data_IF_766624042609
#
_entry.id   IF_766624042609
#
_cell.length_a   1.000
_cell.length_b   1.000
_cell.length_c   1.000
_cell.angle_alpha   90.00
_cell.angle_beta   90.00
_cell.angle_gamma   90.00
#
_symmetry.space_group_name_H-M   'P 1'
#
loop_
_entity.id
_entity.type
_entity.pdbx_description
1 polymer ?
#
# COMPACT_ATOMS: atom_id res chain seq x y z
N UNK A 1 -62.31 40.34 -61.31
CA UNK A 1 -60.78 41.11 -61.71
C UNK A 1 -60.24 42.14 -60.53
N UNK A 2 -60.65 42.78 -59.44
CA UNK A 2 -60.31 44.17 -59.18
C UNK A 2 -59.67 43.99 -57.41
N UNK A 3 -60.23 42.88 -57.05
CA UNK A 3 -60.40 42.61 -55.44
C UNK A 3 -58.38 42.11 -55.62
N UNK A 4 -57.90 41.43 -56.76
CA UNK A 4 -56.77 41.03 -56.78
C UNK A 4 -55.32 42.04 -56.46
N UNK A 5 -55.63 42.85 -57.44
CA UNK A 5 -54.66 43.61 -57.75
C UNK A 5 -54.46 44.76 -56.76
N UNK A 6 -55.95 44.96 -55.12
CA UNK A 6 -55.51 45.53 -54.06
C UNK A 6 -55.17 44.77 -52.96
N UNK A 7 -55.04 43.82 -53.15
CA UNK A 7 -54.33 42.75 -52.15
C UNK A 7 -52.88 42.32 -52.36
N UNK A 8 -52.74 42.60 -53.75
CA UNK A 8 -51.02 42.00 -54.10
C UNK A 8 -50.53 44.07 -54.13
N UNK A 9 -50.96 44.83 -54.46
CA UNK A 9 -50.54 46.08 -54.04
C UNK A 9 -49.82 46.46 -52.41
N UNK A 10 -51.05 46.01 -51.94
CA UNK A 10 -50.68 45.92 -50.08
C UNK A 10 -49.43 45.42 -49.76
N UNK A 11 -49.49 44.02 -49.95
CA UNK A 11 -47.81 43.23 -50.49
C UNK A 11 -46.95 44.14 -50.59
N UNK A 12 -47.21 44.70 -51.86
CA UNK A 12 -45.97 45.08 -52.48
C UNK A 12 -45.16 46.57 -51.33
N UNK A 13 -46.30 47.15 -51.23
CA UNK A 13 -46.26 48.51 -50.22
C UNK A 13 -45.55 48.33 -48.82
N UNK A 14 -45.82 47.15 -48.03
CA UNK A 14 -45.11 47.33 -46.44
C UNK A 14 -43.61 46.35 -47.21
N UNK A 15 -43.65 45.72 -48.38
CA UNK A 15 -42.53 45.20 -48.50
C UNK A 15 -40.92 46.31 -49.07
N UNK A 16 -41.81 47.42 -49.67
CA UNK A 16 -41.09 48.52 -49.67
C UNK A 16 -41.12 49.42 -48.68
N UNK A 17 -41.32 49.36 -47.41
CA UNK A 17 -41.45 49.85 -45.99
C UNK A 17 -40.10 49.31 -45.10
N UNK A 18 -39.49 48.33 -46.05
CA UNK A 18 -38.45 47.18 -44.66
C UNK A 18 -37.45 47.80 -45.55
N UNK A 19 -37.22 48.17 -46.64
CA UNK A 19 -36.06 48.46 -47.27
C UNK A 19 -35.39 49.82 -47.85
N UNK A 20 -35.93 50.90 -47.27
CA UNK A 20 -35.21 52.13 -46.69
C UNK A 20 -34.95 52.49 -45.30
N UNK A 21 -34.50 51.68 -44.22
CA UNK A 21 -33.96 51.72 -43.22
C UNK A 21 -32.51 51.84 -43.97
N UNK A 22 -32.25 52.97 -44.49
CA UNK A 22 -31.20 53.89 -45.02
C UNK A 22 -30.14 53.85 -43.94
N UNK A 23 -28.70 53.82 -43.58
CA UNK A 23 -27.80 54.43 -44.09
C UNK A 23 -28.08 56.67 -43.73
N UNK A 24 -28.00 56.48 -42.57
CA UNK A 24 -27.60 58.08 -42.53
C UNK A 24 -25.93 58.18 -42.14
N UNK A 25 -25.19 58.39 -43.18
CA UNK A 25 -23.75 58.65 -42.79
C UNK A 25 -23.46 60.20 -41.65
N UNK A 26 -23.26 60.42 -40.74
CA UNK A 26 -22.07 61.89 -40.60
C UNK A 26 -20.77 61.24 -40.78
N UNK A 27 -20.29 61.85 -41.94
CA UNK A 27 -19.02 62.22 -41.84
C UNK A 27 -18.13 62.48 -40.49
N UNK A 28 -16.69 61.50 -40.54
CA UNK A 28 -15.98 62.20 -40.17
C UNK A 28 -15.75 62.27 -38.27
N UNK A 29 -14.98 61.18 -37.63
CA UNK A 29 -13.99 61.28 -37.28
C UNK A 29 -13.81 59.76 -36.52
N UNK A 30 -12.35 59.36 -36.51
CA UNK A 30 -11.83 58.24 -35.77
C UNK A 30 -11.93 57.81 -34.35
N UNK A 31 -13.16 56.90 -34.20
CA UNK A 31 -11.58 55.59 -33.43
C UNK A 31 -12.68 54.51 -33.20
N UNK A 32 -11.93 53.03 -33.33
CA UNK A 32 -12.13 52.18 -33.25
C UNK A 32 -12.62 52.26 -31.57
N UNK A 33 -13.19 52.51 -30.69
CA UNK A 33 -13.73 52.42 -29.56
C UNK A 33 -13.40 50.52 -29.14
N UNK A 34 -11.87 50.15 -28.47
CA UNK A 34 -11.97 48.82 -28.57
C UNK A 34 -12.75 48.32 -28.19
N UNK A 35 -13.31 46.83 -28.74
CA UNK A 35 -14.25 46.06 -27.67
C UNK A 35 -13.36 45.91 -26.53
N UNK A 36 -12.17 45.86 -26.34
CA UNK A 36 -11.23 45.33 -25.33
C UNK A 36 -11.51 46.81 -24.17
N UNK A 37 -11.62 48.02 -24.24
CA UNK A 37 -11.95 49.14 -23.49
C UNK A 37 -13.24 48.73 -22.74
N UNK A 38 -14.27 48.37 -23.82
CA UNK A 38 -15.80 48.32 -23.44
C UNK A 38 -15.56 47.13 -22.34
N UNK A 39 -15.34 46.27 -22.87
CA UNK A 39 -15.23 45.10 -21.72
C UNK A 39 -14.47 45.25 -20.83
N UNK A 40 -13.20 46.28 -20.57
CA UNK A 40 -12.72 46.32 -19.09
C UNK A 40 -13.38 47.19 -18.85
N UNK A 41 -14.25 48.21 -19.25
CA UNK A 41 -15.36 48.92 -18.82
C UNK A 41 -16.64 48.46 -18.21
N UNK A 42 -16.82 47.48 -18.57
CA UNK A 42 -17.95 46.70 -17.91
C UNK A 42 -17.41 45.78 -16.53
N UNK A 43 -16.52 45.55 -16.68
CA UNK A 43 -15.58 44.93 -16.03
C UNK A 43 -15.42 45.33 -15.00
N UNK A 44 -15.17 47.16 -14.90
CA UNK A 44 -14.54 47.79 -13.90
C UNK A 44 -16.06 48.15 -13.03
N UNK A 45 -16.84 48.26 -13.79
CA UNK A 45 -18.28 48.31 -13.55
C UNK A 45 -18.85 47.39 -12.51
N UNK A 46 -18.74 46.05 -12.92
CA UNK A 46 -19.00 44.96 -12.34
C UNK A 46 -18.33 44.45 -10.93
N UNK A 47 -16.73 44.81 -10.94
CA UNK A 47 -15.79 45.20 -10.06
C UNK A 47 -16.16 46.34 -8.74
N UNK A 48 -16.71 47.39 -9.40
CA UNK A 48 -17.02 48.43 -7.80
C UNK A 48 -18.17 48.09 -7.47
N UNK A 49 -18.03 48.71 -6.09
CA UNK A 49 -18.99 48.35 -4.98
C UNK A 49 -20.51 48.56 -5.41
N UNK A 50 -20.39 49.75 -6.36
CA UNK A 50 -21.94 49.57 -6.81
C UNK A 50 -22.19 48.48 -7.86
N UNK A 51 -21.86 47.88 -8.30
CA UNK A 51 -21.81 46.59 -9.25
C UNK A 51 -21.93 45.53 -8.45
N UNK A 52 -21.53 45.24 -7.11
CA UNK A 52 -21.48 44.05 -5.96
C UNK A 52 -22.89 44.48 -5.33
N UNK A 53 -22.86 45.53 -5.10
CA UNK A 53 -23.96 46.32 -4.48
C UNK A 53 -25.41 45.95 -5.49
N UNK A 54 -25.54 46.12 -6.77
CA UNK A 54 -26.67 45.87 -7.42
C UNK A 54 -26.88 44.63 -8.20
N UNK A 55 -25.60 43.68 -7.80
CA UNK A 55 -26.22 42.30 -7.79
C UNK A 55 -26.81 41.75 -6.87
N UNK A 56 -25.85 41.98 -4.96
CA UNK A 56 -26.45 41.70 -3.79
C UNK A 56 -28.01 42.08 -3.77
N UNK A 57 -28.21 43.64 -4.22
CA UNK A 57 -29.66 44.09 -4.17
C UNK A 57 -31.10 43.47 -5.27
N UNK A 58 -30.17 43.16 -6.48
CA UNK A 58 -30.82 42.23 -7.41
C UNK A 58 -31.31 40.39 -6.97
N UNK A 59 -30.45 40.22 -6.25
CA UNK A 59 -30.62 38.58 -5.59
C UNK A 59 -31.78 38.73 -4.11
N UNK A 60 -31.39 39.96 -3.55
CA UNK A 60 -32.64 40.37 -2.40
C UNK A 60 -34.03 40.92 -3.12
N UNK A 61 -33.79 41.42 -3.94
CA UNK A 61 -35.17 41.62 -4.95
C UNK A 61 -36.25 40.77 -5.13
N UNK A 62 -36.92 40.00 -3.75
CA UNK A 62 -38.73 40.30 -4.15
C UNK A 62 -39.17 38.54 -5.70
N UNK A 63 -38.19 38.81 -6.52
CA UNK A 63 -38.92 38.16 -7.73
C UNK A 63 -38.72 36.86 -7.74
N UNK A 64 -36.89 36.40 -7.49
CA UNK A 64 -36.25 35.33 -7.82
C UNK A 64 -36.19 33.95 -6.54
N UNK A 65 -36.97 34.40 -5.55
CA UNK A 65 -36.63 33.95 -4.01
C UNK A 65 -37.85 32.58 -4.11
N UNK A 66 -39.19 32.26 -4.86
CA UNK A 66 -39.34 30.89 -4.65
C UNK A 66 -39.06 30.21 -6.06
N UNK A 67 -38.56 30.60 -7.00
CA UNK A 67 -38.06 29.75 -8.08
C UNK A 67 -36.64 29.64 -8.02
N UNK A 68 -35.91 30.07 -7.15
CA UNK A 68 -34.60 29.99 -6.37
C UNK A 68 -34.73 28.63 -5.64
N UNK A 69 -35.89 28.62 -4.74
CA UNK A 69 -36.64 27.73 -3.72
C UNK A 69 -36.37 26.42 -4.29
N UNK A 70 -37.31 26.23 -5.15
CA UNK A 70 -38.21 24.74 -6.00
C UNK A 70 -36.70 24.54 -7.11
N UNK A 71 -35.75 25.42 -7.47
CA UNK A 71 -34.54 25.02 -8.31
C UNK A 71 -33.54 24.45 -7.49
N UNK A 72 -33.74 25.40 -6.17
CA UNK A 72 -32.72 24.70 -5.22
C UNK A 72 -32.61 23.20 -4.78
N UNK A 73 -33.89 22.64 -4.94
CA UNK A 73 -34.16 21.20 -4.36
C UNK A 73 -33.54 20.33 -5.87
N UNK A 74 -33.83 20.53 -6.86
CA UNK A 74 -33.82 19.76 -8.24
C UNK A 74 -32.21 20.15 -8.69
N UNK A 75 -31.94 21.34 -8.11
CA UNK A 75 -30.05 21.45 -8.25
C UNK A 75 -29.78 20.64 -7.23
N UNK A 76 -30.07 20.25 -6.13
CA UNK A 76 -29.50 19.61 -5.09
C UNK A 76 -29.04 18.05 -5.40
N UNK A 77 -30.76 17.95 -5.89
CA UNK A 77 -30.70 16.31 -6.35
C UNK A 77 -29.62 15.77 -7.73
N UNK A 78 -28.95 16.86 -8.69
CA UNK A 78 -28.40 16.94 -9.62
C UNK A 78 -26.87 16.98 -9.43
N UNK A 79 -27.00 17.98 -8.07
CA UNK A 79 -25.36 18.06 -7.59
C UNK A 79 -25.06 16.67 -6.52
N UNK A 80 -26.06 16.29 -6.19
CA UNK A 80 -26.11 15.08 -5.28
C UNK A 80 -25.59 13.62 -6.24
N UNK A 81 -26.04 13.67 -7.24
CA UNK A 81 -25.70 12.74 -8.74
C UNK A 81 -24.39 13.21 -9.12
N UNK A 82 -23.75 14.83 -9.19
CA UNK A 82 -22.68 14.90 -9.45
C UNK A 82 -21.55 14.40 -8.92
N UNK A 83 -21.81 15.06 -7.41
CA UNK A 83 -21.08 14.49 -6.88
C UNK A 83 -20.59 12.74 -6.46
N UNK A 84 -21.95 12.33 -6.71
CA UNK A 84 -21.79 10.74 -6.41
C UNK A 84 -21.05 9.97 -7.75
N UNK A 85 -21.12 10.91 -8.84
CA UNK A 85 -20.45 10.09 -9.68
C UNK A 85 -19.25 10.81 -10.22
N UNK A 86 -19.20 11.67 -9.41
CA UNK A 86 -17.60 12.81 -9.44
C UNK A 86 -16.61 11.44 -8.49
N UNK A 87 -17.31 11.45 -7.05
CA UNK A 87 -16.62 10.42 -5.96
C UNK A 87 -16.56 8.65 -6.40
N UNK A 88 -17.20 8.30 -7.25
CA UNK A 88 -17.46 7.05 -7.88
C UNK A 88 -16.49 6.75 -9.57
N UNK A 89 -16.06 8.09 -9.69
CA UNK A 89 -15.15 7.68 -11.24
C UNK A 89 -14.03 7.42 -10.88
N UNK A 90 -13.39 6.58 -11.28
CA UNK A 90 -11.97 6.26 -11.62
C UNK A 90 -11.33 7.35 -11.70
N UNK A 91 -11.27 8.43 -12.05
CA UNK A 91 -10.76 9.39 -12.12
C UNK A 91 -10.51 9.96 -11.01
N UNK A 92 -11.24 9.75 -9.95
CA UNK A 92 -11.12 10.32 -8.62
C UNK A 92 -10.45 9.34 -7.58
N UNK A 93 -10.14 8.43 -7.96
CA UNK A 93 -9.32 7.46 -6.85
C UNK A 93 -7.79 8.24 -7.05
N UNK A 94 -7.04 8.49 -8.14
CA UNK A 94 -6.06 9.38 -8.11
C UNK A 94 -6.23 10.75 -7.30
N UNK A 95 -6.95 11.04 -7.04
CA UNK A 95 -7.71 13.02 -6.02
C UNK A 95 -7.26 11.73 -4.94
N UNK A 96 -8.33 10.92 -4.38
CA UNK A 96 -8.22 10.13 -3.27
C UNK A 96 -6.98 9.67 -2.68
N UNK A 97 -6.00 9.13 -3.63
CA UNK A 97 -4.70 8.36 -3.64
C UNK A 97 -4.06 9.43 -3.02
N UNK A 98 -4.17 10.96 -3.60
CA UNK A 98 -3.28 12.33 -3.20
C UNK A 98 -3.74 13.10 -1.90
N UNK A 99 -4.55 13.05 -1.32
CA UNK A 99 -5.54 13.31 -0.19
C UNK A 99 -5.79 12.42 1.02
N UNK A 100 -4.84 11.42 0.73
CA UNK A 100 -4.89 10.52 1.55
C UNK A 100 -3.44 10.30 2.24
N UNK A 101 -2.65 10.90 1.05
CA UNK A 101 -1.12 11.41 1.45
C UNK A 101 -0.80 12.26 2.61
N UNK A 102 -2.02 13.15 2.15
CA UNK A 102 -1.54 14.95 3.14
C UNK A 102 -1.55 14.16 4.79
N UNK A 103 -0.78 14.45 5.43
CA UNK A 103 -1.11 14.07 6.42
C UNK A 103 -1.58 14.86 8.05
N UNK A 104 -2.62 15.74 7.10
CA UNK A 104 -3.42 16.67 8.38
C UNK A 104 -4.51 15.22 7.74
N UNK A 105 -5.16 15.37 6.82
CA UNK A 105 -6.28 14.09 6.60
C UNK A 105 -6.17 13.45 6.93
N UNK A 106 -4.65 12.53 6.77
CA UNK A 106 -4.30 11.45 7.32
C UNK A 106 -4.66 11.11 8.13
N UNK A 107 -4.29 12.25 9.28
CA UNK A 107 -4.74 12.06 10.46
C UNK A 107 -5.60 12.28 11.35
N UNK A 108 -6.69 13.65 10.57
CA UNK A 108 -7.77 13.52 11.53
C UNK A 108 -9.08 11.90 10.41
N UNK A 109 -8.74 11.68 9.34
CA UNK A 109 -9.19 10.46 8.90
C UNK A 109 -8.94 9.06 9.88
N UNK A 110 -7.76 8.71 9.66
CA UNK A 110 -7.05 7.99 10.72
C UNK A 110 -7.72 8.25 12.66
N UNK A 111 -8.04 9.32 13.20
CA UNK A 111 -9.00 9.27 14.38
C UNK A 111 -10.23 9.13 14.23
N UNK A 112 -10.82 9.59 13.49
CA UNK A 112 -12.24 9.36 13.02
C UNK A 112 -12.49 7.70 13.16
N UNK A 113 -11.83 6.69 11.96
CA UNK A 113 -12.33 5.50 11.51
C UNK A 113 -11.38 4.73 12.68
N UNK A 114 -10.62 5.50 13.90
CA UNK A 114 -9.98 4.16 14.87
C UNK A 114 -10.54 3.40 15.01
N UNK A 115 -12.06 4.13 15.99
CA UNK A 115 -12.74 2.91 16.78
C UNK A 115 -13.33 2.42 15.88
N UNK A 116 -13.68 1.90 14.84
CA UNK A 116 -14.28 1.22 13.73
C UNK A 116 -13.37 -0.16 13.32
N UNK A 117 -12.25 0.55 12.79
CA UNK A 117 -10.99 -0.07 12.78
C UNK A 117 -10.32 -1.15 13.26
N UNK A 118 -10.38 -0.68 14.77
CA UNK A 118 -9.78 -1.80 16.05
C UNK A 118 -10.97 -2.77 16.35
N UNK A 119 -12.24 -2.35 15.93
CA UNK A 119 -13.06 -3.30 16.09
C UNK A 119 -13.37 -4.50 15.20
N UNK A 120 -12.83 -3.96 13.56
CA UNK A 120 -12.70 -4.48 12.24
C UNK A 120 -11.86 -5.95 12.90
N UNK A 121 -10.38 -5.02 13.15
CA UNK A 121 -9.01 -5.74 13.46
C UNK A 121 -9.49 -6.91 14.83
N UNK A 122 -10.13 -6.66 15.71
CA UNK A 122 -10.70 -7.92 16.54
C UNK A 122 -11.95 -8.51 16.31
N UNK A 123 -12.32 -8.72 15.37
CA UNK A 123 -13.23 -9.47 14.74
C UNK A 123 -12.75 -10.13 13.37
N UNK A 124 -11.67 -9.37 12.62
CA UNK A 124 -10.78 -10.34 12.23
C UNK A 124 -9.62 -11.37 12.53
N UNK A 125 -9.27 -10.76 13.98
CA UNK A 125 -8.36 -12.01 14.70
C UNK A 125 -9.54 -12.98 15.40
N UNK A 126 -10.71 -13.12 14.99
CA UNK A 126 -11.68 -14.33 15.40
C UNK A 126 -11.67 -14.98 13.98
N UNK A 127 -11.77 -14.55 12.98
CA UNK A 127 -12.34 -14.66 11.40
C UNK A 127 -10.72 -15.94 11.11
N UNK A 128 -11.56 -17.40 11.14
CA UNK A 128 -10.47 -18.50 11.03
C UNK A 128 -9.79 -18.13 9.47
N UNK A 129 -9.75 -17.85 8.46
CA UNK A 129 -9.19 -17.42 7.33
C UNK A 129 -7.90 -15.94 7.65
N UNK A 130 -8.54 -15.11 8.50
CA UNK A 130 -7.36 -14.48 8.58
C UNK A 130 -6.28 -14.87 9.73
N UNK A 131 -6.93 -16.02 11.23
CA UNK A 131 -5.94 -16.52 11.69
C UNK A 131 -4.91 -17.34 11.19
N UNK A 132 -5.56 -18.03 9.83
CA UNK A 132 -5.01 -18.71 8.93
C UNK A 132 -3.16 -18.54 8.16
N UNK A 133 -4.16 -16.80 7.84
CA UNK A 133 -3.19 -15.86 7.36
C UNK A 133 -2.11 -15.59 8.05
N UNK A 134 -2.24 -15.10 9.34
CA UNK A 134 -1.67 -14.81 10.84
C UNK A 134 -0.76 -15.65 11.28
N UNK A 135 -1.28 -17.27 11.19
CA UNK A 135 -0.46 -18.22 11.09
C UNK A 135 0.83 -18.64 10.36
N UNK A 136 0.49 -18.44 9.01
CA UNK A 136 1.74 -18.66 7.98
C UNK A 136 2.48 -17.18 8.47
N UNK A 137 1.99 -16.17 8.75
CA UNK A 137 2.85 -15.01 8.81
C UNK A 137 3.89 -15.59 9.90
N UNK A 138 3.12 -16.53 10.80
CA UNK A 138 4.04 -16.82 12.08
C UNK A 138 5.56 -17.88 11.20
N UNK A 139 4.63 -18.43 10.43
CA UNK A 139 5.66 -19.52 10.06
C UNK A 139 6.70 -18.64 8.91
N UNK A 140 7.03 -17.47 8.91
CA UNK A 140 7.93 -16.99 7.71
C UNK A 140 9.78 -17.04 8.80
N UNK A 141 10.72 -17.72 7.99
CA UNK A 141 11.78 -17.73 8.56
C UNK A 141 12.33 -16.30 9.91
N UNK A 142 11.74 -15.63 9.68
CA UNK A 142 11.85 -13.94 10.52
C UNK A 142 11.75 -14.41 11.87
N UNK A 143 10.48 -14.70 12.18
CA UNK A 143 9.78 -15.05 12.79
C UNK A 143 10.28 -16.37 13.71
N UNK A 144 10.80 -17.37 13.04
CA UNK A 144 11.32 -18.58 13.13
C UNK A 144 12.57 -18.65 14.28
N UNK A 145 13.73 -17.53 13.48
CA UNK A 145 14.50 -16.64 13.98
C UNK A 145 14.34 -16.06 15.04
N UNK A 146 13.74 -15.43 15.29
CA UNK A 146 13.02 -14.49 16.61
C UNK A 146 12.57 -15.19 17.47
N UNK A 147 12.04 -16.62 17.31
CA UNK A 147 11.27 -17.51 18.19
C UNK A 147 12.64 -18.53 18.80
N UNK A 148 13.97 -18.69 17.89
CA UNK A 148 14.65 -19.74 18.05
C UNK A 148 15.70 -18.67 19.10
N UNK A 149 15.77 -17.30 18.74
CA UNK A 149 16.65 -16.64 19.91
C UNK A 149 15.99 -16.63 21.21
N UNK A 150 14.39 -16.41 21.36
CA UNK A 150 14.11 -16.73 22.78
C UNK A 150 13.97 -18.12 22.99
N UNK A 151 14.33 -19.20 22.69
CA UNK A 151 14.40 -20.34 23.16
C UNK A 151 15.81 -20.09 23.46
N UNK A 152 17.24 -19.89 22.71
CA UNK A 152 18.10 -19.37 23.46
C UNK A 152 18.26 -18.34 25.09
N UNK A 153 17.00 -17.81 25.17
CA UNK A 153 17.16 -16.84 25.89
C UNK A 153 17.44 -17.38 27.25
N UNK A 154 18.40 -17.11 28.48
CA UNK A 154 18.80 -17.67 29.72
C UNK A 154 17.79 -18.27 30.86
N UNK A 155 16.39 -17.57 30.21
CA UNK A 155 15.03 -17.59 31.26
C UNK A 155 14.57 -18.67 30.83
N UNK A 156 14.10 -18.97 29.03
CA UNK A 156 13.94 -20.45 28.60
C UNK A 156 14.86 -21.74 28.87
N UNK A 157 16.23 -21.25 29.27
CA UNK A 157 17.33 -22.15 29.69
C UNK A 157 17.27 -22.76 31.13
N UNK A 158 16.92 -21.87 31.97
CA UNK A 158 16.38 -22.19 33.33
C UNK A 158 15.10 -22.86 33.49
N UNK A 159 14.13 -22.78 32.35
CA UNK A 159 13.29 -23.98 32.50
C UNK A 159 13.22 -25.08 31.83
N UNK A 160 14.02 -25.11 30.69
CA UNK A 160 14.83 -26.06 30.05
C UNK A 160 15.47 -26.72 31.30
N UNK A 161 16.13 -26.21 32.10
CA UNK A 161 16.96 -27.27 33.06
C UNK A 161 15.94 -27.61 33.52
N UNK A 162 15.17 -26.72 34.48
CA UNK A 162 14.15 -27.48 35.77
C UNK A 162 13.11 -28.77 35.15
N UNK A 163 13.46 -28.77 33.72
CA UNK A 163 12.09 -29.92 32.92
C UNK A 163 13.28 -31.13 32.79
N UNK A 164 14.19 -30.59 32.26
CA UNK A 164 15.58 -31.76 31.99
C UNK A 164 15.91 -32.74 33.57
N UNK A 165 15.98 -31.64 35.00
CA UNK A 165 16.21 -32.15 35.59
C UNK A 165 14.67 -33.26 36.40
N UNK A 166 13.80 -32.73 36.06
CA UNK A 166 12.46 -33.54 36.50
C UNK A 166 12.57 -34.68 35.25
N UNK A 167 12.54 -34.55 34.73
CA UNK A 167 13.07 -36.12 33.42
C UNK A 167 13.66 -37.00 33.94
N UNK A 168 15.13 -36.23 34.39
CA UNK A 168 15.94 -37.66 34.34
C UNK A 168 15.47 -37.77 36.06
N UNK A 169 14.88 -37.27 36.72
CA UNK A 169 14.41 -38.40 38.20
C UNK A 169 13.09 -39.07 37.76
N UNK A 170 12.56 -38.98 36.58
CA UNK A 170 11.28 -40.16 36.55
C UNK A 170 12.21 -41.69 36.34
N UNK A 171 11.32 -42.37 37.22
CA UNK A 171 11.66 -43.68 37.09
C UNK A 171 11.60 -44.67 36.32
N UNK A 172 11.49 -44.37 35.05
CA UNK A 172 12.01 -44.50 33.12
C UNK A 172 12.79 -44.13 32.95
N UNK A 173 13.39 -43.01 32.87
CA UNK A 173 14.69 -42.03 32.89
C UNK A 173 15.95 -42.94 33.34
N UNK A 174 15.36 -43.08 35.19
CA UNK A 174 16.12 -43.76 35.35
C UNK A 174 16.90 -45.49 35.34
N UNK A 175 15.53 -45.89 34.91
CA UNK A 175 15.63 -47.17 34.56
C UNK A 175 16.77 -47.47 33.64
N UNK A 176 16.17 -46.73 32.16
CA UNK A 176 17.00 -46.42 31.16
C UNK A 176 18.14 -46.34 31.23
N UNK A 177 18.69 -45.02 32.18
CA UNK A 177 19.94 -44.87 32.18
C UNK A 177 21.19 -46.11 33.00
N UNK A 178 20.21 -46.93 33.89
CA UNK A 178 20.60 -48.08 34.61
C UNK A 178 21.11 -49.27 33.60
N UNK A 179 20.33 -49.22 32.56
CA UNK A 179 20.53 -50.28 31.48
C UNK A 179 21.08 -49.82 30.59
N UNK A 180 21.33 -48.64 30.30
CA UNK A 180 22.44 -48.60 29.67
C UNK A 180 23.62 -48.34 30.15
N UNK A 181 24.07 -48.16 31.81
CA UNK A 181 25.26 -48.33 32.04
C UNK A 181 25.57 -49.73 32.46
N UNK A 182 24.97 -50.87 32.45
CA UNK A 182 25.00 -52.21 32.74
C UNK A 182 25.32 -52.89 31.35
N UNK A 183 24.78 -52.38 30.34
CA UNK A 183 25.30 -52.70 28.81
C UNK A 183 27.00 -52.24 28.46
N UNK A 184 27.19 -50.92 29.09
CA UNK A 184 28.63 -50.24 29.16
C UNK A 184 29.46 -51.11 29.55
N UNK A 185 29.28 -51.06 30.56
CA UNK A 185 29.91 -52.17 31.70
C UNK A 185 30.17 -53.32 30.81
N UNK A 186 29.24 -54.39 30.66
CA UNK A 186 29.15 -54.94 30.09
C UNK A 186 29.47 -55.80 28.67
N UNK A 187 29.74 -54.63 27.95
CA UNK A 187 30.55 -54.36 26.80
C UNK A 187 32.68 -53.78 26.76
N UNK A 188 32.77 -53.42 28.22
CA UNK A 188 33.91 -52.75 28.85
C UNK A 188 34.64 -54.03 29.62
N UNK A 189 33.65 -54.94 30.33
CA UNK A 189 34.29 -56.23 31.02
C UNK A 189 34.31 -57.62 29.96
N UNK A 190 33.70 -57.51 29.23
CA UNK A 190 33.95 -58.56 28.24
C UNK A 190 35.51 -57.98 27.05
N UNK A 191 35.84 -59.25 27.52
CA UNK A 191 37.93 -59.01 26.86
C UNK A 191 36.87 -58.38 25.58
N UNK A 192 37.76 -57.45 24.77
CA UNK A 192 38.30 -57.55 23.45
C UNK A 192 38.84 -58.72 23.02
N UNK A 193 38.54 -59.90 23.23
CA UNK A 193 38.50 -60.97 22.82
C UNK A 193 40.22 -60.65 21.33
N UNK A 194 41.46 -60.75 21.81
CA UNK A 194 42.47 -60.79 20.86
C UNK A 194 42.14 -61.69 19.82
N UNK A 195 41.85 -61.47 18.63
CA UNK A 195 41.80 -61.79 17.36
C UNK A 195 43.76 -62.02 17.42
N UNK A 196 43.96 -63.11 17.78
CA UNK A 196 45.20 -64.21 17.63
C UNK A 196 45.25 -64.63 18.49
N UNK A 197 45.32 -66.14 18.47
CA UNK A 197 45.86 -66.96 17.16
C UNK A 197 45.77 -68.69 17.20
N UNK A 198 45.63 -69.14 15.94
CA UNK A 198 46.02 -70.72 15.84
C UNK A 198 44.93 -71.63 14.92
N UNK A 199 46.15 -71.67 13.23
CA UNK A 199 47.00 -72.34 12.99
C UNK A 199 47.27 -73.29 12.05
N UNK A 200 47.68 -73.38 11.24
CA UNK A 200 47.40 -74.15 10.15
C UNK A 200 46.75 -75.03 8.82
N UNK A 201 46.70 -74.81 7.56
CA UNK A 201 48.46 -75.68 6.96
C UNK A 201 48.36 -74.93 5.38
N UNK A 202 49.91 -74.80 4.94
CA UNK A 202 49.93 -75.00 3.74
C UNK A 202 50.38 -73.41 2.85
N UNK A 203 51.00 -73.62 1.95
CA UNK A 203 51.94 -72.79 0.91
C UNK A 203 53.18 -72.00 1.00
N UNK A 204 54.24 -73.02 0.64
CA UNK A 204 55.63 -72.24 0.49
C UNK A 204 55.47 -71.31 -1.19
N UNK A 205 55.34 -70.57 -1.30
CA UNK A 205 56.55 -70.36 -2.40
C UNK A 205 56.95 -68.49 -2.16
N UNK A 206 58.14 -68.66 -2.13
CA UNK A 206 59.51 -67.24 -2.11
C UNK A 206 58.79 -66.84 -3.86
N UNK A 207 58.77 -65.79 -4.01
CA UNK A 207 59.20 -64.25 -4.84
C UNK A 207 59.81 -63.42 -4.35
N UNK A 208 61.24 -63.39 -3.94
CA UNK A 208 61.52 -61.51 -4.12
C UNK A 208 61.13 -60.70 -5.03
N UNK A 209 60.83 -59.35 -5.07
CA UNK A 209 61.38 -58.13 -5.59
C UNK A 209 61.47 -57.08 -5.29
N UNK A 210 62.30 -56.30 -4.80
CA UNK A 210 62.07 -54.80 -5.31
C UNK A 210 61.77 -53.86 -5.49
N UNK A 211 61.74 -52.27 -5.14
CA UNK A 211 61.38 -51.16 -5.43
C UNK A 211 61.13 -49.97 -4.64
N UNK A 212 61.81 -49.67 -4.62
CA UNK A 212 62.46 -48.19 -3.94
C UNK A 212 61.64 -46.70 -4.21
N UNK A 213 61.24 -45.98 -3.18
CA UNK A 213 61.42 -44.49 -3.33
C UNK A 213 60.71 -43.99 -2.61
N UNK A 214 60.99 -42.89 -1.09
CA UNK A 214 61.86 -42.22 -1.34
C UNK A 214 60.81 -40.92 -1.65
N UNK A 215 60.38 -39.84 -1.20
CA UNK A 215 60.61 -39.48 0.08
C UNK A 215 60.09 -37.67 0.04
N UNK A 216 60.00 -36.54 1.24
CA UNK A 216 60.18 -35.54 1.13
C UNK A 216 59.15 -34.94 1.12
N UNK A 217 58.16 -33.53 1.95
CA UNK A 217 58.79 -33.07 3.06
C UNK A 217 58.41 -31.64 2.70
N UNK A 218 58.03 -30.95 3.24
CA UNK A 218 57.77 -29.28 3.07
C UNK A 218 56.20 -29.20 4.11
N UNK A 219 55.79 -28.82 5.02
CA UNK A 219 56.74 -27.62 5.87
C UNK A 219 56.56 -25.94 5.29
N UNK A 220 55.73 -25.10 5.53
CA UNK A 220 55.66 -23.83 5.96
C UNK A 220 54.49 -23.63 6.64
N UNK A 221 55.06 -22.85 8.04
CA UNK A 221 53.73 -22.22 9.21
C UNK A 221 54.00 -20.96 8.30
N UNK A 222 52.68 -20.35 9.67
CA UNK A 222 53.27 -19.65 10.58
C UNK A 222 52.94 -17.74 9.85
N UNK A 223 51.97 -17.15 10.44
CA UNK A 223 52.48 -16.26 11.35
C UNK A 223 52.17 -14.36 11.21
N UNK A 224 51.18 -14.01 12.03
CA UNK A 224 51.56 -12.75 12.15
C UNK A 224 50.62 -11.92 11.79
N UNK A 225 49.00 -10.85 12.24
CA UNK A 225 48.92 -10.50 13.37
C UNK A 225 49.55 -9.01 12.95
N UNK A 226 48.81 -7.57 12.96
CA UNK A 226 49.06 -6.43 13.33
C UNK A 226 47.61 -5.36 13.31
N UNK A 227 47.42 -4.86 14.40
CA UNK A 227 46.94 -3.48 14.63
C UNK A 227 46.66 -2.01 13.13
N UNK A 228 45.51 -1.10 14.13
CA UNK A 228 45.63 0.12 13.13
C UNK A 228 44.59 0.49 13.01
N UNK A 229 43.70 0.90 13.54
CA UNK A 229 42.28 1.84 13.96
C UNK A 229 41.97 3.23 12.77
N UNK A 230 40.82 3.42 12.96
CA UNK A 230 40.50 5.00 13.03
C UNK A 230 38.72 4.92 13.68
#
# INVERSE_FOLDING_TARGET
MRSGFIRLGIACIVLMLVATSCSQEPQSSGNKVEYKELKSMVVDILKTEEGQKAIESAQSGGGSSMQMKTLNTQQEEQIRLAVKDTLVSPDYEKVIEKIMKDPKFAGEFAKTISKEDKQIHKDLIKDPTYQKAVGDILKSPDLMNAYLEVTKSPEYRKQLMALMKDAMNSPLFKLEVMDMMTKAVKEELQPKENKKEKGGEGGVSEKEDSGSSEGDGSDSGGGGGQKGGQ
#
